data_IF_314818151188
#
_entry.id   IF_314818151188
#
_cell.length_a   1.000
_cell.length_b   1.000
_cell.length_c   1.000
_cell.angle_alpha   90.00
_cell.angle_beta   90.00
_cell.angle_gamma   90.00
#
_symmetry.space_group_name_H-M   'P 1'
#
loop_
_entity.id
_entity.type
_entity.pdbx_description
1 polymer ?
#
# COMPACT_ATOMS: atom_id res chain seq x y z
N UNK A 1 -2.49 -13.47 -7.95
CA UNK A 1 -1.76 -14.10 -9.10
C UNK A 1 -1.72 -13.64 -10.38
N UNK A 2 -2.62 -13.30 -11.11
CA UNK A 2 -2.91 -12.59 -12.28
C UNK A 2 -1.80 -11.39 -12.65
N UNK A 3 -1.99 -10.62 -11.35
CA UNK A 3 -1.32 -9.16 -11.68
C UNK A 3 0.26 -9.55 -11.21
N UNK A 4 0.79 -10.32 -10.23
CA UNK A 4 2.19 -10.77 -10.12
C UNK A 4 2.44 -11.35 -11.50
N UNK A 5 1.95 -12.53 -12.14
CA UNK A 5 2.42 -12.71 -13.44
C UNK A 5 2.60 -11.74 -14.51
N UNK A 6 1.68 -11.04 -14.82
CA UNK A 6 1.57 -9.79 -15.70
C UNK A 6 2.78 -9.04 -15.04
N UNK A 7 2.59 -8.31 -14.02
CA UNK A 7 4.35 -7.92 -13.81
C UNK A 7 5.48 -8.69 -14.14
N UNK A 8 5.44 -9.82 -13.92
CA UNK A 8 6.65 -10.57 -13.83
C UNK A 8 6.98 -10.19 -15.79
N UNK A 9 5.59 -10.76 -16.67
CA UNK A 9 5.90 -10.44 -17.78
C UNK A 9 6.22 -9.33 -18.26
N UNK A 10 5.87 -7.99 -18.15
CA UNK A 10 6.43 -6.50 -18.14
C UNK A 10 7.78 -6.46 -17.64
N UNK A 11 8.21 -6.88 -16.38
CA UNK A 11 9.70 -6.57 -15.73
C UNK A 11 10.75 -7.37 -16.70
N UNK A 12 10.20 -8.73 -17.40
CA UNK A 12 10.71 -9.67 -17.69
C UNK A 12 11.76 -8.86 -19.11
N UNK A 13 10.02 -8.31 -19.64
CA UNK A 13 10.36 -7.64 -20.94
C UNK A 13 11.59 -6.01 -21.09
N UNK A 14 11.08 -5.50 -19.69
CA UNK A 14 11.81 -4.18 -19.90
C UNK A 14 12.65 -4.11 -18.26
N UNK A 15 13.82 -4.33 -18.86
CA UNK A 15 14.77 -4.82 -17.61
C UNK A 15 14.94 -3.33 -16.97
N UNK A 16 15.47 -2.82 -17.62
CA UNK A 16 16.38 -1.38 -17.44
C UNK A 16 15.53 0.08 -17.45
N UNK A 17 14.68 0.07 -18.26
CA UNK A 17 13.36 0.81 -18.30
C UNK A 17 12.94 1.52 -17.24
N UNK A 18 12.19 2.63 -16.76
CA UNK A 18 11.51 3.40 -16.23
C UNK A 18 10.03 3.25 -16.51
N UNK A 19 9.46 2.75 -15.84
CA UNK A 19 7.70 3.28 -15.49
C UNK A 19 7.36 4.00 -16.67
N UNK A 20 7.95 5.31 -16.67
CA UNK A 20 7.38 6.00 -17.49
C UNK A 20 7.65 6.10 -18.56
N UNK A 21 9.00 5.67 -19.08
CA UNK A 21 9.69 5.08 -20.74
C UNK A 21 9.08 3.87 -21.10
N UNK A 22 8.18 2.74 -19.85
CA UNK A 22 7.49 1.73 -21.13
C UNK A 22 5.80 2.14 -21.45
N UNK A 23 5.25 3.06 -20.30
CA UNK A 23 4.54 3.68 -20.37
C UNK A 23 4.27 4.48 -22.01
N UNK A 24 5.14 5.36 -22.12
CA UNK A 24 5.72 5.93 -23.32
C UNK A 24 5.60 4.68 -24.61
N UNK A 25 6.45 3.83 -24.58
CA UNK A 25 6.94 2.97 -25.60
C UNK A 25 5.31 2.19 -26.02
N UNK A 26 4.57 1.68 -24.96
CA UNK A 26 3.12 0.68 -25.02
C UNK A 26 2.38 1.59 -25.96
N UNK A 27 1.79 3.22 -25.10
CA UNK A 27 1.27 3.95 -25.91
C UNK A 27 1.39 5.22 -27.21
N UNK A 28 2.64 5.32 -27.11
CA UNK A 28 3.41 6.14 -28.06
C UNK A 28 3.44 7.68 -27.20
N UNK A 29 4.15 8.15 -28.12
CA UNK A 29 4.93 9.32 -26.45
C UNK A 29 3.56 10.52 -26.65
N UNK A 30 2.99 11.01 -26.93
CA UNK A 30 2.05 11.84 -26.79
C UNK A 30 0.64 11.35 -26.26
N UNK A 31 0.23 10.14 -26.04
CA UNK A 31 -0.89 9.27 -25.08
C UNK A 31 -0.41 8.66 -24.00
N UNK A 32 0.93 8.74 -24.11
CA UNK A 32 1.48 8.12 -23.00
C UNK A 32 1.94 8.82 -21.71
N UNK A 33 2.31 10.16 -22.23
CA UNK A 33 2.39 11.65 -21.78
C UNK A 33 0.87 11.94 -21.15
N UNK A 34 0.01 12.09 -21.39
CA UNK A 34 -1.39 12.30 -20.88
C UNK A 34 -1.71 11.54 -19.55
N UNK A 35 -1.40 10.30 -20.20
CA UNK A 35 -1.51 9.15 -19.14
C UNK A 35 -0.78 9.24 -17.92
N UNK A 36 0.84 9.31 -17.94
CA UNK A 36 1.39 9.49 -16.84
C UNK A 36 0.84 10.66 -15.96
N UNK A 37 0.61 11.94 -16.84
CA UNK A 37 0.28 13.04 -16.27
C UNK A 37 -1.38 13.08 -15.06
N UNK A 38 -2.22 12.45 -15.83
CA UNK A 38 -3.30 11.84 -14.92
C UNK A 38 -2.91 10.71 -13.60
N UNK A 39 -2.00 10.14 -14.33
CA UNK A 39 -1.91 8.90 -13.05
C UNK A 39 -0.79 10.53 -11.79
N UNK A 40 -0.40 10.96 -12.15
CA UNK A 40 1.17 11.89 -11.05
C UNK A 40 -0.45 12.57 -10.38
N UNK A 41 -1.49 13.29 -10.97
CA UNK A 41 -2.45 14.43 -10.50
C UNK A 41 -3.07 12.87 -9.23
N UNK A 42 -4.06 11.71 -9.86
CA UNK A 42 -4.18 11.10 -9.39
C UNK A 42 -3.67 10.08 -8.05
N UNK A 43 -2.30 9.94 -8.09
CA UNK A 43 -1.22 10.08 -6.96
C UNK A 43 -1.22 11.16 -5.81
N UNK A 44 -1.05 12.41 -6.30
CA UNK A 44 -0.67 13.78 -5.34
C UNK A 44 -2.54 14.06 -4.61
N UNK A 45 -3.84 13.01 -5.27
CA UNK A 45 -4.78 13.82 -4.77
C UNK A 45 -4.87 12.35 -3.30
N UNK A 46 -4.65 11.03 -3.61
CA UNK A 46 -4.44 10.54 -2.77
C UNK A 46 -3.49 10.62 -1.80
N UNK A 47 -2.79 10.51 -1.99
CA UNK A 47 -2.05 11.29 -0.81
C UNK A 47 -1.97 12.37 -0.17
N UNK A 48 -2.82 13.53 -0.59
CA UNK A 48 -3.49 14.19 0.34
C UNK A 48 -4.45 13.91 0.75
N UNK A 49 -5.73 13.33 0.39
CA UNK A 49 -6.29 12.67 1.30
C UNK A 49 -6.03 11.79 2.23
N UNK A 50 -4.78 10.55 2.38
CA UNK A 50 -4.36 9.69 3.35
C UNK A 50 -3.46 10.87 4.39
N UNK A 51 -2.83 12.20 3.96
CA UNK A 51 -2.38 13.05 4.92
C UNK A 51 -3.31 13.51 5.79
N UNK A 52 -4.52 13.78 5.18
CA UNK A 52 -5.66 14.30 6.00
C UNK A 52 -6.46 13.49 7.12
N UNK A 53 -6.61 12.29 6.44
CA UNK A 53 -7.13 11.03 7.16
C UNK A 53 -6.82 11.14 8.59
N UNK A 54 -5.51 10.44 8.32
CA UNK A 54 -4.16 10.63 9.04
C UNK A 54 -4.28 11.31 10.50
N UNK A 55 -4.24 12.67 9.74
CA UNK A 55 -4.09 13.83 10.66
C UNK A 55 -5.13 14.08 11.63
N UNK A 56 -6.45 13.73 11.11
CA UNK A 56 -7.72 13.23 11.83
C UNK A 56 -7.56 12.45 12.59
N UNK A 57 -7.22 11.30 12.50
CA UNK A 57 -7.15 10.16 13.30
C UNK A 57 -6.37 10.31 14.45
N UNK A 58 -4.63 11.18 14.37
CA UNK A 58 -3.54 11.48 15.66
C UNK A 58 -4.22 12.61 16.37
N UNK A 59 -5.37 13.82 15.74
CA UNK A 59 -5.67 14.71 16.29
C UNK A 59 -6.78 14.43 17.37
N UNK A 60 -7.30 13.22 16.77
CA UNK A 60 -9.02 12.99 17.67
C UNK A 60 -8.13 11.63 18.80
N UNK A 61 -7.22 11.24 18.52
CA UNK A 61 -6.25 9.91 19.70
C UNK A 61 -5.78 10.71 20.24
N UNK A 62 -4.62 11.51 20.23
CA UNK A 62 -3.88 12.15 20.81
C UNK A 62 -3.83 14.08 21.53
N UNK A 63 -4.74 14.44 20.42
CA UNK A 63 -4.61 16.22 21.01
C UNK A 63 -6.18 16.52 20.44
N UNK A 64 -7.14 16.17 21.10
CA UNK A 64 -8.29 16.66 20.83
C UNK A 64 -8.87 17.68 21.10
N UNK A 65 -7.73 18.73 21.46
CA UNK A 65 -8.42 20.05 21.51
C UNK A 65 -7.01 21.18 20.34
N UNK A 66 -6.44 20.30 19.79
CA UNK A 66 -4.98 20.56 18.66
C UNK A 66 -5.96 21.31 17.69
N UNK A 67 -5.09 21.95 16.86
CA UNK A 67 -5.90 22.53 15.56
C UNK A 67 -5.20 21.20 15.01
N UNK A 68 -6.04 20.75 13.85
CA UNK A 68 -5.85 19.96 12.93
C UNK A 68 -4.65 19.72 11.72
N UNK A 69 -4.17 21.20 11.39
CA UNK A 69 -2.62 21.89 11.03
C UNK A 69 -1.44 21.72 11.21
N UNK A 70 -1.22 21.15 13.13
CA UNK A 70 -0.66 20.77 13.45
C UNK A 70 -0.08 19.34 13.05
N UNK A 71 -0.49 18.40 13.24
CA UNK A 71 -0.21 16.70 12.51
C UNK A 71 -0.23 17.06 11.06
N UNK A 72 -0.78 17.78 10.31
CA UNK A 72 -0.78 17.80 8.45
C UNK A 72 0.95 18.42 8.39
N UNK A 73 1.25 19.33 9.34
CA UNK A 73 2.59 20.19 9.24
C UNK A 73 3.44 18.82 9.10
N UNK A 74 3.67 18.59 10.44
CA UNK A 74 4.86 17.54 11.24
C UNK A 74 4.84 16.44 10.04
N UNK A 75 3.46 15.91 9.28
CA UNK A 75 3.68 14.96 8.40
C UNK A 75 4.00 15.44 7.32
N UNK A 76 3.95 16.11 7.13
CA UNK A 76 4.45 16.91 5.32
C UNK A 76 6.13 16.96 5.65
N UNK A 77 6.35 18.03 6.47
CA UNK A 77 7.50 17.85 7.03
C UNK A 77 8.49 16.29 7.11
N UNK A 78 8.23 15.22 7.88
CA UNK A 78 8.26 13.98 8.11
C UNK A 78 8.22 13.39 6.86
N UNK A 79 7.56 13.31 5.75
CA UNK A 79 7.52 12.75 4.44
C UNK A 79 8.92 13.61 3.56
N UNK A 80 9.13 14.89 3.18
CA UNK A 80 10.00 15.58 2.96
C UNK A 80 11.42 15.06 3.48
N UNK A 81 11.51 14.83 4.55
CA UNK A 81 12.75 14.19 5.49
C UNK A 81 12.84 13.13 5.04
N UNK A 82 12.05 12.14 4.72
CA UNK A 82 12.43 10.62 4.59
C UNK A 82 12.61 10.43 2.61
N UNK A 83 11.87 11.72 2.41
CA UNK A 83 12.03 11.50 0.78
C UNK A 83 13.51 12.20 0.25
N UNK A 84 14.30 13.10 1.17
CA UNK A 84 15.68 13.41 0.86
C UNK A 84 16.77 12.05 1.32
N UNK A 85 16.67 11.66 2.06
CA UNK A 85 16.99 10.47 2.54
C UNK A 85 17.52 9.37 1.45
N UNK A 86 16.08 9.35 0.98
CA UNK A 86 16.16 8.01 -0.64
C UNK A 86 15.35 7.17 -0.20
N UNK A 87 15.27 6.46 -0.99
CA UNK A 87 14.28 4.71 -1.09
C UNK A 87 14.75 3.85 0.05
N UNK A 88 16.26 3.63 0.33
CA UNK A 88 16.75 2.76 1.10
C UNK A 88 16.28 3.18 2.47
N UNK A 89 16.45 4.13 3.07
CA UNK A 89 16.12 4.82 4.36
C UNK A 89 14.51 4.19 4.34
N UNK A 90 13.82 4.81 3.47
CA UNK A 90 12.16 4.62 3.55
C UNK A 90 11.56 3.14 3.36
N UNK A 91 12.80 2.50 2.93
CA UNK A 91 12.35 0.59 3.18
C UNK A 91 12.83 0.18 4.14
N UNK A 92 13.76 0.94 4.59
CA UNK A 92 14.13 0.55 6.68
C UNK A 92 13.09 0.83 7.18
N UNK A 93 12.60 2.18 7.40
CA UNK A 93 11.66 2.41 7.96
C UNK A 93 10.51 1.72 8.14
N UNK A 94 10.10 1.23 6.97
CA UNK A 94 9.13 0.28 6.68
C UNK A 94 9.18 -0.85 7.24
N UNK A 95 10.57 -1.94 7.18
CA UNK A 95 10.63 -3.05 7.99
C UNK A 95 10.48 -2.99 9.76
N UNK A 96 11.06 -1.50 9.90
CA UNK A 96 11.13 -1.85 11.64
C UNK A 96 9.86 -1.41 11.64
N UNK A 97 8.91 -0.65 11.06
CA UNK A 97 7.70 -0.73 11.26
C UNK A 97 6.57 -1.37 11.28
N UNK A 98 7.21 -2.66 10.63
CA UNK A 98 5.86 -3.62 10.25
C UNK A 98 6.10 -4.59 11.28
N UNK A 99 7.57 -4.84 12.17
CA UNK A 99 7.92 -4.98 13.01
C UNK A 99 6.93 -4.55 14.50
N UNK A 100 6.76 -3.47 14.26
CA UNK A 100 6.22 -3.00 15.41
C UNK A 100 4.86 -3.13 15.36
N UNK A 101 4.43 -3.44 14.22
CA UNK A 101 2.64 -3.35 13.70
C UNK A 101 2.43 -4.87 14.16
N UNK A 102 3.19 -5.95 13.67
CA UNK A 102 3.32 -7.42 14.32
C UNK A 102 3.21 -7.38 15.84
N UNK A 103 4.23 -6.86 16.29
CA UNK A 103 4.37 -7.40 17.93
C UNK A 103 2.91 -6.79 18.25
N UNK A 104 2.31 -5.18 18.43
CA UNK A 104 1.24 -4.64 18.41
C UNK A 104 0.04 -5.20 18.35
N UNK A 105 0.07 -6.03 16.83
CA UNK A 105 -1.13 -6.97 16.80
C UNK A 105 -1.21 -8.32 17.53
N UNK A 106 -0.30 -8.72 18.11
CA UNK A 106 -0.12 -9.65 19.13
C UNK A 106 -0.61 -9.72 20.09
N UNK A 107 -0.02 -8.62 21.01
CA UNK A 107 -0.03 -7.90 22.21
C UNK A 107 -1.47 -7.56 22.31
N UNK A 108 -2.24 -7.05 21.30
CA UNK A 108 -3.61 -6.95 21.16
C UNK A 108 -4.29 -8.00 20.99
N UNK A 109 -4.11 -9.19 20.24
CA UNK A 109 -4.93 -10.93 20.11
C UNK A 109 -5.02 -10.76 21.82
N UNK A 110 -3.84 -10.92 22.22
CA UNK A 110 -3.37 -11.71 23.66
C UNK A 110 -4.27 -11.30 25.05
N UNK A 111 -4.01 -9.28 24.69
CA UNK A 111 -5.23 -8.57 25.97
C UNK A 111 -6.76 -9.14 25.30
N UNK A 112 -6.55 -9.96 24.29
CA UNK A 112 -8.38 -9.63 23.62
C UNK A 112 -8.62 -10.99 23.70
N UNK A 113 -8.35 -12.20 24.26
CA UNK A 113 -8.30 -13.43 23.97
C UNK A 113 -10.04 -13.67 25.09
N UNK A 114 -9.78 -12.54 26.42
CA UNK A 114 -10.69 -13.05 27.68
C UNK A 114 -11.90 -12.32 27.00
N UNK A 115 -12.33 -11.51 26.05
CA UNK A 115 -13.01 -11.02 25.79
C UNK A 115 -13.79 -11.41 24.06
N UNK A 116 -12.94 -12.48 23.73
CA UNK A 116 -13.48 -12.89 22.27
C UNK A 116 -14.96 -14.08 22.67
N UNK A 117 -16.57 -13.30 22.24
CA UNK A 117 -17.35 -14.02 22.40
C UNK A 117 -17.50 -15.04 21.41
N UNK A 118 -17.17 -16.48 20.70
CA UNK A 118 -17.22 -17.33 19.72
C UNK A 118 -19.07 -17.11 19.06
N UNK A 119 -19.85 -16.67 20.16
CA UNK A 119 -20.87 -16.74 20.02
C UNK A 119 -21.53 -15.36 18.98
N UNK A 120 -20.67 -14.17 18.68
CA UNK A 120 -20.68 -13.48 17.63
C UNK A 120 -20.52 -13.72 16.53
N UNK A 121 -19.87 -14.84 16.30
CA UNK A 121 -19.30 -15.63 14.48
C UNK A 121 -20.37 -16.18 14.60
N UNK A 122 -21.61 -16.64 15.15
CA UNK A 122 -23.20 -17.21 14.69
C UNK A 122 -24.28 -16.77 14.68
N UNK A 123 -25.17 -16.88 13.65
CA UNK A 123 -25.39 -17.47 12.92
C UNK A 123 -24.15 -16.85 11.33
N UNK A 124 -23.74 -17.99 10.88
CA UNK A 124 -23.64 -18.05 9.24
C UNK A 124 -24.72 -18.26 8.60
N UNK A 125 -25.49 -16.97 7.81
CA UNK A 125 -26.29 -17.42 6.98
C UNK A 125 -26.12 -17.10 5.39
N UNK A 126 -26.67 -17.48 4.83
CA UNK A 126 -26.30 -17.68 3.59
C UNK A 126 -26.49 -16.28 2.62
N UNK A 127 -27.45 -15.26 3.49
CA UNK A 127 -27.63 -13.92 3.24
C UNK A 127 -26.55 -12.99 3.51
N UNK A 128 -25.81 -13.52 4.47
CA UNK A 128 -24.07 -13.02 4.23
C UNK A 128 -23.78 -13.23 3.37
N UNK A 129 -23.63 -13.67 2.31
CA UNK A 129 -22.15 -13.99 1.21
C UNK A 129 -22.69 -12.69 0.16
N UNK A 130 -23.59 -11.88 0.01
CA UNK A 130 -23.88 -10.86 -0.30
C UNK A 130 -23.01 -9.60 0.02
N UNK A 131 -23.38 -9.43 1.92
CA UNK A 131 -22.48 -8.24 1.93
C UNK A 131 -20.91 -8.71 2.13
N UNK A 132 -20.73 -9.99 2.32
CA UNK A 132 -19.29 -10.46 2.72
C UNK A 132 -18.38 -10.08 1.03
N UNK A 133 -18.91 -10.72 0.04
CA UNK A 133 -18.76 -10.54 -1.23
C UNK A 133 -18.51 -8.68 -1.34
N UNK A 134 -19.14 -8.01 -1.28
CA UNK A 134 -19.07 -6.41 -1.00
C UNK A 134 -17.99 -6.22 -0.78
N UNK A 135 -18.08 -6.72 0.84
CA UNK A 135 -16.72 -6.25 1.70
C UNK A 135 -15.48 -6.48 1.15
N UNK A 136 -15.11 -7.94 0.62
CA UNK A 136 -14.47 -8.39 -0.18
C UNK A 136 -13.91 -7.69 -0.91
N UNK A 137 -14.49 -6.92 -2.13
CA UNK A 137 -14.25 -6.24 -3.00
C UNK A 137 -13.34 -4.81 -2.70
N UNK A 138 -14.07 -4.56 -1.21
CA UNK A 138 -13.16 -3.22 -0.88
C UNK A 138 -11.48 -3.12 -0.40
N UNK A 139 -11.54 -4.55 0.31
CA UNK A 139 -10.32 -5.05 0.61
C UNK A 139 -9.20 -5.46 -0.64
N UNK A 140 -9.71 -6.25 -1.83
CA UNK A 140 -9.28 -6.64 -2.81
C UNK A 140 -8.89 -4.78 -3.29
N UNK A 141 -9.45 -4.11 -3.21
CA UNK A 141 -8.78 -2.20 -3.72
C UNK A 141 -7.55 -2.06 -3.53
N UNK A 142 -7.30 -2.95 -2.03
CA UNK A 142 -5.58 -2.76 -1.01
C UNK A 142 -4.23 -3.87 -2.51
N UNK A 143 -5.02 -4.48 -2.61
CA UNK A 143 -4.03 -4.93 -3.55
C UNK A 143 -3.62 -4.36 -5.02
N UNK A 144 -4.73 -3.38 -5.65
CA UNK A 144 -4.47 -2.14 -6.26
C UNK A 144 -2.40 -1.43 -5.75
N UNK A 145 -2.37 -1.37 -4.75
CA UNK A 145 -1.26 -1.00 -3.41
C UNK A 145 0.04 -1.53 -4.78
N UNK A 146 0.47 -3.39 -5.33
CA UNK A 146 1.05 -3.63 -5.60
C UNK A 146 1.71 -3.07 -6.97
N UNK A 147 1.05 -1.93 -7.84
CA UNK A 147 0.88 -1.76 -8.64
C UNK A 147 2.33 -0.43 -8.58
N UNK A 148 2.23 0.14 -7.54
CA UNK A 148 3.57 1.13 -7.19
C UNK A 148 4.67 0.01 -6.97
N UNK A 149 5.09 -1.28 -6.68
CA UNK A 149 6.21 -1.42 -7.09
C UNK A 149 6.60 -1.55 -8.47
N UNK A 150 5.71 -1.12 -9.65
CA UNK A 150 6.18 -1.25 -10.53
C UNK A 150 7.12 0.20 -11.19
N UNK A 151 6.94 1.24 -10.18
CA UNK A 151 7.72 2.68 -10.25
C UNK A 151 9.24 2.48 -10.05
N UNK A 152 9.49 1.67 -9.18
CA UNK A 152 10.62 1.11 -8.30
C UNK A 152 11.21 -0.08 -9.60
N UNK A 153 10.67 -0.29 -10.50
CA UNK A 153 11.54 -1.64 -11.41
C UNK A 153 12.57 -1.46 -11.78
N UNK A 154 13.22 -0.13 -12.00
CA UNK A 154 14.99 0.25 -12.34
C UNK A 154 15.88 -0.09 -10.92
N UNK A 155 15.14 -0.29 -9.48
CA UNK A 155 16.00 -0.46 -8.77
C UNK A 155 15.94 -1.98 -7.75
N UNK A 156 15.22 -2.60 -8.59
CA UNK A 156 14.75 -3.81 -7.84
C UNK A 156 16.28 -4.70 -8.99
N UNK A 157 17.00 -5.26 -8.05
CA UNK A 157 18.17 -6.40 -8.38
C UNK A 157 17.52 -7.66 -8.58
N UNK A 158 16.98 -8.46 -8.11
CA UNK A 158 16.85 -9.64 -8.18
C UNK A 158 15.21 -9.89 -9.06
N UNK A 159 15.15 -9.45 -10.17
CA UNK A 159 13.17 -9.66 -10.80
C UNK A 159 13.25 -10.89 -11.11
N UNK A 160 14.29 -11.99 -11.39
CA UNK A 160 13.99 -13.36 -11.49
C UNK A 160 13.51 -14.20 -10.32
N UNK A 161 13.65 -13.83 -9.21
CA UNK A 161 13.11 -14.32 -8.07
C UNK A 161 11.72 -13.49 -7.36
N UNK A 162 11.73 -12.59 -8.25
CA UNK A 162 10.19 -12.03 -7.84
C UNK A 162 8.85 -13.14 -7.65
N UNK A 163 8.38 -13.23 -8.78
CA UNK A 163 7.94 -14.44 -8.79
C UNK A 163 7.67 -15.50 -7.71
N UNK A 164 8.79 -15.98 -7.25
CA UNK A 164 8.84 -17.42 -6.20
C UNK A 164 8.99 -16.68 -5.27
N UNK A 165 9.74 -15.70 -4.75
CA UNK A 165 9.33 -15.04 -3.38
C UNK A 165 7.74 -14.32 -3.19
N UNK A 166 7.17 -13.54 -4.30
CA UNK A 166 6.02 -13.03 -4.14
C UNK A 166 4.73 -14.35 -3.71
N UNK A 167 4.95 -15.12 -4.72
CA UNK A 167 4.22 -16.52 -3.85
C UNK A 167 4.32 -17.13 -3.21
N UNK A 168 5.28 -17.66 -2.18
CA UNK A 168 5.83 -17.30 -1.07
C UNK A 168 5.42 -16.65 -0.21
N UNK A 169 5.62 -15.45 -0.15
CA UNK A 169 4.69 -14.26 1.19
C UNK A 169 3.36 -14.51 0.72
N UNK A 170 2.46 -14.83 -0.50
CA UNK A 170 1.00 -14.88 -0.52
C UNK A 170 0.75 -16.39 -0.11
N UNK A 171 1.46 -17.60 -0.01
CA UNK A 171 1.41 -18.88 0.74
C UNK A 171 1.29 -18.40 2.08
N UNK A 172 2.13 -17.92 3.00
CA UNK A 172 2.76 -17.63 4.04
C UNK A 172 1.88 -17.10 4.90
N UNK A 173 0.81 -16.14 4.05
CA UNK A 173 0.02 -15.09 5.03
C UNK A 173 -1.39 -15.50 4.41
#
# INVERSE_FOLDING_TARGET
FILLKMFDDIFSKYTEESYGQVVQDILGGILGKIVLIIYLIGIAILLASYIRYYAIKINLALFPNSRIHIPVIIMLLLTYLSLRRGLVVISRMGEILFVLIVMSFVVFVVLSINNIKPEHLLPISYKDIIPMGQASYGIAGLWGYLTFVCFFSDRIKDKNEMDKRGLKYLITF
#
